data_IF_548773765055
#
_entry.id   IF_548773765055
#
_cell.length_a   1.000
_cell.length_b   1.000
_cell.length_c   1.000
_cell.angle_alpha   90.00
_cell.angle_beta   90.00
_cell.angle_gamma   90.00
#
_symmetry.space_group_name_H-M   'P 1'
#
loop_
_entity.id
_entity.type
_entity.pdbx_description
1 polymer ?
#
# COMPACT_ATOMS: atom_id res chain seq x y z
N UNK A 1 -10.63 -29.68 13.84
CA UNK A 1 -9.30 -29.73 14.03
C UNK A 1 -8.90 -28.32 13.00
N UNK A 2 -9.18 -27.19 13.96
CA UNK A 2 -8.58 -25.42 13.05
C UNK A 2 -7.52 -25.91 11.77
N UNK A 3 -7.73 -26.27 10.98
CA UNK A 3 -6.85 -25.82 9.49
C UNK A 3 -6.70 -24.13 9.90
N UNK A 4 -5.59 -23.07 10.32
CA UNK A 4 -4.70 -22.53 10.27
C UNK A 4 -4.07 -22.59 9.07
N UNK A 5 -4.11 -22.85 8.13
CA UNK A 5 -3.71 -22.06 6.62
C UNK A 5 -3.85 -20.70 6.41
N UNK A 6 -3.46 -19.47 7.24
CA UNK A 6 -4.08 -18.25 7.05
C UNK A 6 -2.94 -18.18 5.76
N UNK A 7 -3.35 -18.60 4.71
CA UNK A 7 -2.88 -17.82 2.79
C UNK A 7 -3.49 -16.59 3.72
N UNK A 8 -2.56 -15.73 3.80
CA UNK A 8 -2.76 -14.28 3.44
C UNK A 8 -3.89 -13.68 2.72
N UNK A 9 -4.81 -13.55 3.12
CA UNK A 9 -5.85 -13.70 1.30
C UNK A 9 -5.17 -12.76 0.81
N UNK A 10 -5.39 -12.81 -0.22
CA UNK A 10 -4.87 -11.74 -1.34
C UNK A 10 -5.45 -9.99 -1.43
N UNK A 11 -6.58 -10.55 -0.67
CA UNK A 11 -7.42 -9.13 -0.06
C UNK A 11 -6.41 -8.41 0.91
N UNK A 12 -6.03 -9.16 2.22
CA UNK A 12 -5.50 -8.32 3.11
C UNK A 12 -4.36 -7.88 2.36
N UNK A 13 -3.38 -8.22 2.05
CA UNK A 13 -2.41 -7.82 1.27
C UNK A 13 -2.63 -6.63 0.13
N UNK A 14 -3.47 -6.49 -0.66
CA UNK A 14 -3.70 -5.59 -0.99
C UNK A 14 -4.62 -4.43 -0.57
N UNK A 15 -5.32 -4.61 0.46
CA UNK A 15 -5.94 -3.56 1.82
C UNK A 15 -4.28 -2.72 2.22
N UNK A 16 -3.68 -3.36 2.77
CA UNK A 16 -2.05 -3.48 2.91
C UNK A 16 -1.69 -2.42 2.29
N UNK A 17 -1.38 -2.74 1.52
CA UNK A 17 -0.67 -2.01 0.36
C UNK A 17 -1.68 -0.45 0.00
N UNK A 18 -3.00 -0.71 -0.18
CA UNK A 18 -4.08 0.72 -0.39
C UNK A 18 -3.58 1.49 0.78
N UNK A 19 -4.00 1.22 2.31
CA UNK A 19 -3.61 2.07 3.17
C UNK A 19 -2.16 2.87 3.74
N UNK A 20 -1.07 1.70 2.99
CA UNK A 20 0.49 2.53 2.80
C UNK A 20 0.30 3.56 1.57
N UNK A 21 -0.51 3.46 0.38
CA UNK A 21 -0.43 4.21 -0.12
C UNK A 21 -0.93 5.54 -0.59
N UNK A 22 -1.89 5.62 0.74
CA UNK A 22 -2.73 6.99 1.70
C UNK A 22 -1.94 7.66 2.42
N UNK A 23 -1.08 6.65 3.65
CA UNK A 23 -0.41 6.59 4.57
C UNK A 23 0.90 7.84 4.20
N UNK A 24 1.24 7.38 2.05
CA UNK A 24 2.75 8.16 1.62
C UNK A 24 3.90 7.04 2.28
N UNK A 25 3.45 5.89 2.50
CA UNK A 25 4.52 4.95 2.84
C UNK A 25 5.68 4.65 1.62
N UNK A 26 6.64 4.85 1.99
CA UNK A 26 7.38 4.77 0.39
C UNK A 26 7.06 2.75 -0.24
N UNK A 27 7.12 2.66 -1.82
CA UNK A 27 6.79 1.28 -2.38
C UNK A 27 8.28 0.67 -1.58
N UNK A 28 9.35 0.88 -1.57
CA UNK A 28 10.81 0.01 -0.69
C UNK A 28 10.51 -0.33 0.74
N UNK A 29 9.06 0.23 1.75
CA UNK A 29 9.11 -0.40 2.70
C UNK A 29 8.27 -1.58 2.39
N UNK A 30 7.97 -1.97 1.53
CA UNK A 30 7.20 -3.22 1.37
C UNK A 30 7.84 -4.13 2.42
N UNK A 31 6.88 -5.11 3.30
CA UNK A 31 7.33 -6.18 4.05
C UNK A 31 7.69 -7.60 3.80
N UNK A 32 7.32 -7.18 2.24
CA UNK A 32 7.17 -8.99 1.04
C UNK A 32 8.47 -8.53 0.71
N UNK A 33 9.24 -9.90 0.20
CA UNK A 33 10.05 -10.03 -0.32
C UNK A 33 10.42 -9.82 -1.96
N UNK A 34 10.77 -8.94 -2.51
CA UNK A 34 11.02 -9.10 -3.89
C UNK A 34 10.78 -10.13 -4.28
N UNK A 35 9.86 -10.07 -5.73
CA UNK A 35 9.38 -11.22 -6.06
C UNK A 35 8.37 -12.00 -6.06
N UNK A 36 8.06 -11.51 -4.42
CA UNK A 36 7.02 -12.78 -4.22
C UNK A 36 5.59 -11.81 -4.69
N UNK A 37 4.34 -13.03 -5.16
CA UNK A 37 3.29 -12.79 -5.41
C UNK A 37 2.83 -11.94 -4.50
N UNK A 38 2.64 -11.75 -2.87
CA UNK A 38 2.44 -10.59 -1.89
C UNK A 38 2.82 -9.44 -1.82
N UNK A 39 4.16 -9.19 -2.81
CA UNK A 39 4.72 -8.17 -3.13
C UNK A 39 3.89 -7.27 -4.03
N UNK A 40 3.74 -8.45 -5.46
CA UNK A 40 2.98 -7.60 -6.36
C UNK A 40 1.56 -7.24 -6.02
N UNK A 41 0.65 -7.70 -5.45
CA UNK A 41 -0.32 -7.44 -4.74
C UNK A 41 -0.62 -6.12 -4.07
N UNK A 42 0.47 -6.38 -2.78
CA UNK A 42 0.84 -4.92 -2.14
C UNK A 42 1.05 -3.82 -2.67
N UNK A 43 1.64 -4.22 -4.28
CA UNK A 43 2.29 -2.73 -4.86
C UNK A 43 1.03 -2.31 -5.56
N UNK A 44 0.10 -3.10 -6.28
CA UNK A 44 -1.28 -3.05 -6.71
C UNK A 44 -2.11 -2.35 -5.76
N UNK A 45 -1.87 -2.50 -4.78
CA UNK A 45 -3.20 -1.62 -3.52
C UNK A 45 -2.56 -0.59 -3.73
N UNK A 46 -0.56 -0.46 -3.33
CA UNK A 46 -0.09 0.65 -3.13
C UNK A 46 -0.38 2.23 -3.67
N UNK A 47 -0.57 1.78 -5.16
CA UNK A 47 -0.78 2.40 -6.00
C UNK A 47 -1.90 2.72 -6.27
N UNK A 48 -2.97 1.53 -6.15
CA UNK A 48 -4.88 2.43 -5.77
C UNK A 48 -4.62 2.95 -4.60
N UNK A 49 -3.61 3.22 -3.87
CA UNK A 49 -4.06 4.35 -2.55
C UNK A 49 -3.03 5.91 -2.81
N UNK A 50 -1.65 5.85 -3.59
CA UNK A 50 -1.66 6.58 -4.60
C UNK A 50 -1.74 7.65 -5.58
N UNK A 51 -2.54 6.77 -6.12
CA UNK A 51 -3.37 7.15 -7.61
C UNK A 51 -4.50 7.75 -7.26
N UNK A 52 -5.54 8.35 -6.01
CA UNK A 52 -6.25 8.86 -5.44
C UNK A 52 -5.54 10.39 -4.88
N UNK A 53 -5.48 11.51 -6.41
CA UNK A 53 -4.98 12.37 -5.92
C UNK A 53 -6.14 13.69 -5.61
N UNK A 54 -6.40 13.27 -4.09
CA UNK A 54 -7.00 14.42 -3.73
C UNK A 54 -6.41 14.77 -2.84
N UNK A 55 -6.27 16.41 -2.53
CA UNK A 55 -6.14 17.42 -1.38
C UNK A 55 -6.16 17.38 -0.51
N UNK A 56 -4.56 17.55 -0.27
CA UNK A 56 -3.69 18.01 1.03
C UNK A 56 -2.45 18.71 0.41
N UNK A 57 -2.12 18.88 -0.80
CA UNK A 57 -0.91 19.27 -0.91
C UNK A 57 -0.98 21.24 -0.81
N UNK A 58 -2.11 21.78 -0.46
CA UNK A 58 -2.30 23.55 0.25
C UNK A 58 -2.03 23.79 1.27
N UNK A 59 -0.50 23.55 1.24
CA UNK A 59 0.27 24.18 2.46
C UNK A 59 2.14 24.53 2.30
N UNK A 60 2.35 24.66 1.52
CA UNK A 60 3.57 25.65 1.06
C UNK A 60 3.48 26.70 0.40
N UNK A 61 3.39 27.93 1.33
CA UNK A 61 3.17 29.47 0.77
C UNK A 61 4.55 29.67 0.47
N UNK A 62 4.74 29.79 -1.69
CA UNK A 62 5.80 30.96 -1.84
C UNK A 62 5.31 31.61 -2.66
N UNK A 63 4.90 32.66 -2.09
CA UNK A 63 4.69 34.06 -2.54
C UNK A 63 5.80 34.71 -1.62
N UNK A 64 6.99 35.12 -1.53
CA UNK A 64 8.14 35.71 -1.25
C UNK A 64 9.49 36.16 -2.60
#
# INVERSE_FOLDING_TARGET
MHNRNKAFGDGEVLEAGMQAGLDGTPLESCPYPAGSAARVVWSEGWRCGTDEPDVVADQVKIFG
#
